data_IF_424676582652
#
_entry.id   IF_424676582652
#
_cell.length_a   1.000
_cell.length_b   1.000
_cell.length_c   1.000
_cell.angle_alpha   90.00
_cell.angle_beta   90.00
_cell.angle_gamma   90.00
#
_symmetry.space_group_name_H-M   'P 1'
#
loop_
_entity.id
_entity.type
_entity.pdbx_description
1 polymer ?
#
# COMPACT_ATOMS: atom_id res chain seq x y z
N UNK A 1 11.98 -24.97 24.98
CA UNK A 1 12.59 -25.27 23.54
C UNK A 1 11.94 -24.55 22.66
N UNK A 2 13.09 -23.73 21.88
CA UNK A 2 13.08 -22.62 20.97
C UNK A 2 11.77 -22.51 19.75
N UNK A 3 10.64 -22.17 19.63
CA UNK A 3 10.10 -21.74 18.49
C UNK A 3 10.92 -20.05 18.00
N UNK A 4 11.87 -20.24 17.20
CA UNK A 4 12.33 -19.02 16.56
C UNK A 4 12.32 -19.72 14.83
N UNK A 5 11.40 -18.50 14.25
CA UNK A 5 11.02 -18.15 13.32
C UNK A 5 10.61 -16.83 12.85
N UNK A 6 11.47 -15.69 12.40
CA UNK A 6 10.53 -14.48 11.76
C UNK A 6 10.30 -15.06 10.47
N UNK A 7 8.33 -15.33 10.91
CA UNK A 7 7.64 -16.08 9.68
C UNK A 7 7.57 -15.14 8.89
N UNK A 8 8.14 -14.64 8.07
CA UNK A 8 8.79 -13.17 6.90
C UNK A 8 7.61 -13.82 5.71
N UNK A 9 6.42 -13.57 6.14
CA UNK A 9 5.44 -13.16 5.25
C UNK A 9 5.80 -12.85 3.53
N UNK A 10 5.97 -14.21 3.00
CA UNK A 10 6.42 -13.45 1.71
C UNK A 10 5.14 -13.19 0.69
N UNK A 11 5.34 -12.08 0.31
CA UNK A 11 4.55 -11.41 -0.69
C UNK A 11 4.84 -11.47 -2.34
N UNK A 12 4.50 -12.07 -2.85
CA UNK A 12 4.38 -12.05 -4.21
C UNK A 12 3.81 -10.61 -4.70
N UNK A 13 4.35 -9.32 -4.61
CA UNK A 13 4.25 -8.35 -5.10
C UNK A 13 4.33 -8.18 -6.55
N UNK A 14 3.41 -8.24 -7.62
CA UNK A 14 3.61 -7.69 -8.82
C UNK A 14 3.16 -6.29 -9.04
N UNK A 15 4.12 -5.58 -9.44
CA UNK A 15 3.55 -4.16 -10.16
C UNK A 15 3.37 -4.41 -12.15
N UNK A 16 1.89 -3.62 -11.90
CA UNK A 16 1.35 -3.87 -13.43
C UNK A 16 1.39 -2.17 -13.89
N UNK A 17 1.35 -1.49 -13.03
CA UNK A 17 1.66 0.01 -13.82
C UNK A 17 1.93 1.29 -12.86
N UNK A 18 2.86 1.85 -13.10
CA UNK A 18 3.57 3.50 -12.55
C UNK A 18 2.96 4.44 -13.52
N UNK A 19 2.23 5.54 -13.08
CA UNK A 19 2.23 6.31 -13.56
C UNK A 19 2.15 7.97 -12.86
N UNK A 20 2.80 9.07 -13.05
CA UNK A 20 3.08 10.21 -12.60
C UNK A 20 1.16 10.79 -12.01
N UNK A 21 0.96 11.18 -10.74
CA UNK A 21 -0.63 11.73 -10.78
C UNK A 21 -1.20 12.77 -12.07
N UNK A 22 -0.27 13.82 -11.88
CA UNK A 22 -0.62 15.32 -12.78
C UNK A 22 0.76 16.07 -12.95
N UNK A 23 1.20 16.48 -13.77
CA UNK A 23 1.92 17.28 -13.72
C UNK A 23 2.43 18.59 -13.28
N UNK A 24 3.15 18.73 -12.25
CA UNK A 24 3.36 19.78 -11.15
C UNK A 24 2.73 19.50 -9.98
N UNK A 25 1.94 18.13 -9.97
CA UNK A 25 1.36 17.70 -8.43
C UNK A 25 2.09 17.09 -7.28
N UNK A 26 3.24 16.66 -8.30
CA UNK A 26 4.05 15.64 -7.53
C UNK A 26 3.56 14.25 -7.34
N UNK A 27 3.97 13.09 -6.93
CA UNK A 27 3.69 11.60 -6.57
C UNK A 27 3.39 11.01 -7.86
N UNK A 28 3.17 9.53 -7.40
CA UNK A 28 3.10 8.58 -8.59
C UNK A 28 1.75 7.55 -8.26
N UNK A 29 1.07 7.00 -8.90
CA UNK A 29 0.01 6.18 -9.16
C UNK A 29 0.65 5.16 -9.22
N UNK A 30 1.07 4.30 -8.53
CA UNK A 30 1.05 2.25 -8.30
C UNK A 30 0.13 1.31 -8.40
N UNK A 31 -0.10 0.92 -9.47
CA UNK A 31 -1.16 -0.34 -9.44
C UNK A 31 -0.37 -1.76 -9.80
N UNK A 32 -0.72 -2.38 -8.39
CA UNK A 32 -0.21 -4.01 -8.32
C UNK A 32 -1.27 -4.60 -7.97
N UNK A 33 -0.79 -5.96 -7.88
CA UNK A 33 -1.35 -7.30 -7.03
C UNK A 33 -0.35 -7.98 -6.42
N UNK A 34 -0.85 -8.57 -5.31
CA UNK A 34 -0.83 -9.35 -4.34
C UNK A 34 -0.52 -10.89 -4.23
N UNK A 35 0.35 -12.00 -4.25
CA UNK A 35 -0.25 -13.35 -3.81
C UNK A 35 -1.59 -13.65 -5.56
N UNK A 36 -1.27 -12.79 -6.32
CA UNK A 36 -2.20 -13.25 -7.21
C UNK A 36 -4.24 -12.69 -6.50
N UNK A 37 -3.99 -12.78 -5.59
CA UNK A 37 -5.55 -12.59 -4.40
C UNK A 37 -6.12 -11.23 -4.51
N UNK A 38 -5.12 -10.69 -4.42
CA UNK A 38 -5.61 -9.11 -4.04
C UNK A 38 -4.77 -7.94 -5.14
N UNK A 39 -5.33 -6.76 -5.64
CA UNK A 39 -4.90 -5.70 -6.27
C UNK A 39 -5.13 -4.49 -5.55
N UNK A 40 -4.20 -3.40 -5.60
CA UNK A 40 -4.25 -2.42 -4.76
C UNK A 40 -4.01 -1.36 -6.22
N UNK A 41 -4.39 -0.21 -5.45
CA UNK A 41 -4.06 1.50 -6.44
C UNK A 41 -3.35 1.69 -5.07
N UNK A 42 -2.27 2.75 -5.27
CA UNK A 42 -1.42 3.41 -4.01
C UNK A 42 -1.22 4.59 -4.89
N UNK A 43 -1.11 5.86 -3.98
CA UNK A 43 -0.71 7.33 -4.57
C UNK A 43 0.44 7.89 -3.43
N UNK A 44 1.79 7.47 -4.10
CA UNK A 44 2.93 8.00 -3.30
C UNK A 44 4.29 8.65 -3.81
N UNK A 45 4.76 9.20 -2.64
CA UNK A 45 5.39 10.00 -3.16
C UNK A 45 7.10 10.16 -2.48
N UNK A 46 7.93 10.67 -3.17
CA UNK A 46 9.29 10.58 -2.43
C UNK A 46 9.19 11.26 -1.20
N UNK A 47 8.83 12.10 -1.14
CA UNK A 47 8.84 12.90 0.95
C UNK A 47 7.54 12.67 1.00
N UNK A 48 7.77 13.23 3.21
CA UNK A 48 6.33 13.25 3.58
C UNK A 48 5.47 14.17 3.27
N UNK A 49 4.58 13.78 3.71
CA UNK A 49 3.49 15.13 3.27
C UNK A 49 3.47 16.00 4.65
N UNK A 50 3.31 17.05 4.38
CA UNK A 50 3.24 18.33 4.74
C UNK A 50 2.28 18.11 6.45
N UNK A 51 1.19 17.31 5.98
CA UNK A 51 0.21 17.07 7.06
C UNK A 51 -0.09 15.63 7.44
N UNK A 52 0.78 14.85 8.30
CA UNK A 52 0.75 13.94 8.69
C UNK A 52 -0.63 13.33 8.61
N UNK A 53 -1.77 13.62 8.58
CA UNK A 53 -3.31 13.11 8.39
C UNK A 53 -3.29 12.81 6.91
N UNK A 54 -2.59 13.22 6.40
CA UNK A 54 -2.76 13.30 4.79
C UNK A 54 -2.22 11.89 4.68
N UNK A 55 -1.45 10.96 5.43
CA UNK A 55 0.25 10.21 4.57
C UNK A 55 -0.25 9.07 6.25
N UNK A 56 -0.51 7.70 5.19
CA UNK A 56 -1.21 6.76 5.99
C UNK A 56 0.43 6.38 7.04
N UNK A 57 0.27 6.41 8.23
CA UNK A 57 1.21 5.82 9.50
C UNK A 57 2.60 6.36 8.65
N UNK A 58 3.04 7.35 8.55
CA UNK A 58 4.43 8.21 7.76
C UNK A 58 4.66 7.29 6.72
N UNK A 59 4.56 6.72 5.74
CA UNK A 59 4.68 5.51 4.86
C UNK A 59 5.05 6.64 3.30
N UNK A 60 4.80 7.55 3.28
CA UNK A 60 4.63 8.51 1.98
C UNK A 60 4.00 8.07 0.80
N UNK A 61 2.36 7.22 1.76
CA UNK A 61 0.93 7.03 0.70
C UNK A 61 0.17 7.63 1.01
N UNK A 62 -0.11 8.07 0.31
CA UNK A 62 -1.43 9.46 0.63
C UNK A 62 -3.07 8.80 0.21
N UNK A 63 -2.65 7.91 -0.56
CA UNK A 63 -3.47 7.07 -1.09
C UNK A 63 -3.31 5.36 -0.75
N UNK A 64 -4.04 5.00 -0.70
CA UNK A 64 -4.20 3.37 -0.85
C UNK A 64 -5.60 2.60 -0.91
N UNK A 65 -5.90 1.70 -1.75
CA UNK A 65 -7.31 0.97 -1.72
C UNK A 65 -6.87 -0.44 -1.84
N UNK A 66 -6.97 -1.13 -1.65
CA UNK A 66 -6.74 -2.74 -1.58
C UNK A 66 -8.51 -3.57 -2.04
N UNK A 67 -7.81 -4.24 -2.96
CA UNK A 67 -9.23 -5.30 -3.23
C UNK A 67 -9.46 -6.54 -3.23
N UNK A 68 -9.92 -7.21 -3.08
CA UNK A 68 -10.43 -9.08 -3.29
C UNK A 68 -10.55 -8.79 -4.75
N UNK A 69 -9.53 -9.59 -5.23
CA UNK A 69 -9.63 -10.16 -6.82
C UNK A 69 -11.07 -11.11 -7.14
N UNK A 70 -11.32 -12.37 -6.45
CA UNK A 70 -12.69 -12.68 -6.23
C UNK A 70 -13.43 -12.47 -6.34
N UNK A 71 -13.82 -11.60 -5.14
CA UNK A 71 -14.97 -11.06 -4.65
C UNK A 71 -15.60 -9.54 -5.19
N UNK A 72 -14.55 -8.47 -5.48
CA UNK A 72 -14.38 -7.34 -5.90
C UNK A 72 -14.78 -6.92 -4.48
N UNK A 73 -14.69 -7.03 -3.37
CA UNK A 73 -14.64 -6.33 -2.16
C UNK A 73 -13.88 -5.49 -1.94
N UNK A 74 -14.03 -4.01 -1.54
CA UNK A 74 -12.44 -3.43 -0.78
C UNK A 74 -12.44 -3.94 0.91
N UNK A 75 -10.96 -4.27 0.73
CA UNK A 75 -10.76 -5.10 2.29
C UNK A 75 -10.20 -3.52 2.85
N UNK A 76 -8.95 -2.63 2.26
CA UNK A 76 -8.74 -1.73 2.93
C UNK A 76 -8.98 -0.71 2.01
N UNK A 77 -9.78 0.79 2.66
CA UNK A 77 -9.21 2.08 1.70
C UNK A 77 -8.62 3.19 2.66
N UNK A 78 -7.67 4.19 2.24
CA UNK A 78 -7.25 4.73 2.87
C UNK A 78 -6.91 6.07 1.76
N UNK A 79 -7.60 7.73 2.00
CA UNK A 79 -7.58 8.53 1.13
C UNK A 79 -7.42 10.16 2.34
N UNK A 80 -6.45 10.09 2.49
CA UNK A 80 -5.97 11.01 3.63
C UNK A 80 -7.09 11.17 4.63
N UNK A 81 -7.17 9.97 5.08
CA UNK A 81 -8.07 9.58 6.40
C UNK A 81 -8.37 7.81 6.01
N UNK A 82 -8.65 7.29 7.01
CA UNK A 82 -9.28 6.07 6.94
C UNK A 82 -10.82 6.05 6.97
N UNK A 83 -11.08 5.45 5.40
CA UNK A 83 -12.05 5.16 4.72
C UNK A 83 -13.11 3.51 5.46
N UNK A 84 -11.96 2.84 5.19
CA UNK A 84 -12.14 1.22 5.33
C UNK A 84 -11.11 0.55 6.14
N UNK A 85 -11.00 0.26 7.38
CA UNK A 85 -10.18 -0.25 8.22
C UNK A 85 -9.96 -1.66 7.24
N UNK A 86 -8.82 -2.49 7.55
CA UNK A 86 -8.17 -3.42 7.00
C UNK A 86 -9.54 -4.59 7.23
N UNK A 87 -9.67 -5.30 6.74
CA UNK A 87 -10.82 -6.18 7.07
C UNK A 87 -10.80 -7.65 7.64
N UNK A 88 -8.88 -7.91 7.70
CA UNK A 88 -8.22 -8.66 8.68
C UNK A 88 -7.10 -8.77 9.02
N UNK A 89 -6.59 -9.14 9.87
CA UNK A 89 -4.74 -9.21 9.81
C UNK A 89 -4.30 -8.95 8.81
N UNK A 90 -4.56 -10.19 7.91
CA UNK A 90 -3.62 -10.36 6.77
C UNK A 90 -3.51 -9.32 5.69
N UNK A 91 -5.05 -8.36 6.06
CA UNK A 91 -4.99 -6.99 5.13
C UNK A 91 -3.82 -6.06 6.10
N UNK A 92 -4.07 -6.20 7.09
CA UNK A 92 -3.41 -4.93 7.97
C UNK A 92 -1.87 -5.50 7.89
N UNK A 93 -1.54 -6.40 7.65
CA UNK A 93 -0.09 -7.07 7.38
C UNK A 93 0.81 -6.82 5.95
N UNK A 94 -0.30 -6.68 4.82
CA UNK A 94 -0.35 -6.25 3.69
C UNK A 94 -0.06 -4.63 3.25
N UNK A 95 -1.19 -4.08 4.14
CA UNK A 95 -0.45 -2.51 4.37
C UNK A 95 1.05 -1.95 4.92
N UNK A 96 0.78 -2.76 6.04
CA UNK A 96 2.11 -2.46 6.75
C UNK A 96 3.45 -3.16 5.91
N UNK A 97 3.59 -4.19 4.84
CA UNK A 97 4.27 -4.79 4.14
C UNK A 97 4.81 -3.13 3.09
N UNK A 98 3.43 -2.70 2.37
CA UNK A 98 3.34 -1.80 1.17
C UNK A 98 3.69 -0.46 2.16
N UNK A 99 3.06 0.15 3.20
CA UNK A 99 4.14 1.02 3.57
C UNK A 99 5.31 1.39 4.26
N UNK A 100 6.23 0.10 4.19
CA UNK A 100 8.01 0.04 4.58
C UNK A 100 8.51 -0.01 3.45
N UNK A 101 7.89 -0.60 2.15
CA UNK A 101 9.08 -0.27 0.85
C UNK A 101 7.96 0.42 -0.31
N UNK A 102 6.96 0.64 -0.75
CA UNK A 102 6.41 1.34 -1.88
C UNK A 102 7.11 2.26 -2.30
N UNK A 103 6.93 3.48 -0.76
CA UNK A 103 7.90 4.58 -1.73
C UNK A 103 9.55 4.27 -1.92
N UNK A 104 10.08 3.78 -1.55
CA UNK A 104 11.23 3.26 -1.78
C UNK A 104 11.55 2.50 -2.92
N UNK A 105 10.84 1.66 -3.34
CA UNK A 105 10.67 1.24 -4.46
C UNK A 105 10.24 1.82 -5.89
N UNK A 106 9.74 3.12 -5.56
CA UNK A 106 9.22 4.07 -6.62
C UNK A 106 10.07 5.18 -7.31
N UNK A 107 10.99 5.70 -5.72
CA UNK A 107 11.93 6.94 -5.94
C UNK A 107 13.10 6.55 -4.94
N UNK A 108 13.30 5.70 -4.80
CA UNK A 108 14.96 4.78 -4.03
C UNK A 108 15.57 4.37 -5.31
#
# INVERSE_FOLDING_TARGET
MTHNENDTTDFDLKITKISHRTPGAGGSWVRGKINNAYRFDALVFSEHAECEEYELGRTKISKLWIQDLETKKTLFNFDRGLDVPAATTEIQVLVDFLGMGLADLVFG
#
